data_IF_849884506903
#
_entry.id   IF_849884506903
#
_cell.length_a   1.000
_cell.length_b   1.000
_cell.length_c   1.000
_cell.angle_alpha   90.00
_cell.angle_beta   90.00
_cell.angle_gamma   90.00
#
_symmetry.space_group_name_H-M   'P 1'
#
loop_
_entity.id
_entity.type
_entity.pdbx_description
1 polymer ?
#
# COMPACT_ATOMS: atom_id res chain seq x y z
N UNK A 1 -42.01 5.18 6.63
CA UNK A 1 -40.74 6.22 7.02
C UNK A 1 -39.26 5.77 7.27
N UNK A 2 -39.21 5.16 5.87
CA UNK A 2 -37.65 4.35 5.98
C UNK A 2 -36.50 5.43 6.89
N UNK A 3 -35.98 5.02 8.59
CA UNK A 3 -34.77 5.45 8.66
C UNK A 3 -33.43 5.37 7.66
N UNK A 4 -33.07 6.74 6.93
CA UNK A 4 -32.05 6.55 6.27
C UNK A 4 -30.50 6.51 7.51
N UNK A 5 -29.97 4.95 7.34
CA UNK A 5 -29.05 4.76 7.64
C UNK A 5 -27.62 5.38 7.50
N UNK A 6 -27.60 6.61 8.24
CA UNK A 6 -26.46 7.52 8.11
C UNK A 6 -25.07 6.25 7.98
N UNK A 7 -24.62 5.69 6.95
CA UNK A 7 -23.47 5.00 7.26
C UNK A 7 -22.23 6.27 7.22
N UNK A 8 -22.33 6.72 8.49
CA UNK A 8 -21.03 7.61 8.65
C UNK A 8 -20.28 6.66 8.99
N UNK A 9 -19.43 6.35 8.37
CA UNK A 9 -17.97 5.51 8.22
C UNK A 9 -17.12 6.27 8.99
N UNK A 10 -16.96 6.62 10.29
CA UNK A 10 -15.96 7.04 11.37
C UNK A 10 -14.79 6.72 10.60
N UNK A 11 -13.95 7.51 9.37
CA UNK A 11 -12.58 7.13 9.68
C UNK A 11 -11.42 7.57 10.45
N UNK A 12 -11.74 8.35 11.52
CA UNK A 12 -10.86 8.46 12.62
C UNK A 12 -10.34 7.38 13.31
N UNK A 13 -9.85 6.79 12.84
CA UNK A 13 -9.21 5.49 13.68
C UNK A 13 -8.35 5.93 14.89
N UNK A 14 -7.93 6.97 14.29
CA UNK A 14 -6.85 7.68 15.42
C UNK A 14 -7.84 8.52 16.75
N UNK A 15 -8.53 9.41 16.44
CA UNK A 15 -9.67 9.71 17.44
C UNK A 15 -10.36 8.76 18.40
N UNK A 16 -10.69 7.42 17.77
CA UNK A 16 -11.33 6.26 18.16
C UNK A 16 -10.78 5.97 19.33
N UNK A 17 -9.03 5.42 18.64
CA UNK A 17 -8.27 4.72 19.46
C UNK A 17 -7.81 5.52 20.53
N UNK A 18 -7.63 6.73 20.67
CA UNK A 18 -7.83 7.89 21.77
C UNK A 18 -8.55 8.09 22.65
N UNK A 19 -10.01 7.92 22.15
CA UNK A 19 -11.46 8.01 22.73
C UNK A 19 -11.65 6.73 23.90
N UNK A 20 -10.30 5.44 23.53
CA UNK A 20 -10.30 4.47 24.75
C UNK A 20 -11.01 3.25 23.85
N UNK A 21 -11.53 3.33 22.65
CA UNK A 21 -12.11 2.18 21.75
C UNK A 21 -11.34 1.42 21.27
N UNK A 22 -11.58 0.02 21.79
CA UNK A 22 -10.55 -1.04 21.18
C UNK A 22 -10.76 -1.60 20.14
N UNK A 23 -9.51 -2.23 19.55
CA UNK A 23 -9.02 -2.09 18.07
C UNK A 23 -10.52 -3.07 17.35
N UNK A 24 -11.19 -4.16 18.01
CA UNK A 24 -12.14 -4.68 17.76
C UNK A 24 -13.60 -3.68 17.50
N UNK A 25 -13.46 -2.76 18.41
CA UNK A 25 -14.87 -1.90 18.19
C UNK A 25 -14.64 -1.00 17.15
N UNK A 26 -13.05 -0.36 16.15
CA UNK A 26 -12.82 0.53 15.64
C UNK A 26 -13.22 -0.22 14.56
N UNK A 27 -12.49 -1.42 14.32
CA UNK A 27 -12.60 -2.24 13.05
C UNK A 27 -14.50 -2.73 12.25
N UNK A 28 -15.12 -2.75 13.31
CA UNK A 28 -16.40 -2.59 13.57
C UNK A 28 -17.29 -1.41 12.86
N UNK A 29 -16.74 -0.07 13.54
CA UNK A 29 -17.12 1.22 13.03
C UNK A 29 -16.67 1.78 11.77
N UNK A 30 -15.66 1.40 11.46
CA UNK A 30 -14.76 1.74 10.23
C UNK A 30 -14.79 0.65 9.45
N UNK A 31 -15.44 -0.72 9.41
CA UNK A 31 -15.20 -1.24 8.40
C UNK A 31 -13.33 -2.17 7.91
N UNK A 32 -12.61 -1.01 8.55
CA UNK A 32 -11.19 -1.51 8.25
C UNK A 32 -10.29 -2.77 8.51
N UNK A 33 -9.56 -3.39 7.95
CA UNK A 33 -8.89 -4.29 8.35
C UNK A 33 -8.14 -4.01 9.83
N UNK A 34 -8.09 -5.28 10.59
CA UNK A 34 -6.96 -5.73 12.15
C UNK A 34 -5.82 -4.39 11.39
N UNK A 35 -5.21 -4.97 10.26
CA UNK A 35 -3.81 -4.72 9.82
C UNK A 35 -4.17 -3.17 9.79
N UNK A 36 -4.84 -2.68 8.37
CA UNK A 36 -5.48 -1.26 8.86
C UNK A 36 -5.82 -0.40 9.88
N UNK A 37 -6.00 -0.73 11.04
CA UNK A 37 -6.03 -0.12 12.39
C UNK A 37 -5.04 -0.09 13.23
N UNK A 38 -4.30 -1.41 13.02
CA UNK A 38 -2.67 -0.98 13.48
C UNK A 38 -1.99 -0.32 13.02
N UNK A 39 -1.84 -0.25 11.51
CA UNK A 39 -1.28 1.12 10.93
C UNK A 39 -1.47 2.71 11.93
N UNK A 40 -2.42 2.97 11.65
CA UNK A 40 -2.91 3.91 11.74
C UNK A 40 -2.94 4.80 13.22
N UNK A 41 -2.59 3.50 14.18
CA UNK A 41 -2.81 3.27 15.61
C UNK A 41 -1.14 3.46 15.76
N UNK A 42 -0.30 2.42 15.39
CA UNK A 42 1.19 1.94 15.91
C UNK A 42 2.41 2.38 14.54
N UNK A 43 1.86 2.64 13.30
CA UNK A 43 2.93 2.37 12.38
C UNK A 43 2.43 3.80 11.14
N UNK A 44 3.01 5.06 11.87
CA UNK A 44 3.50 6.13 12.04
C UNK A 44 4.50 6.22 10.96
N UNK A 45 5.39 5.24 10.42
CA UNK A 45 6.52 4.81 9.78
C UNK A 45 6.44 6.39 8.53
N UNK A 46 6.84 7.40 8.74
CA UNK A 46 7.07 8.18 7.21
C UNK A 46 7.82 7.60 6.42
N UNK A 47 7.57 7.20 5.13
CA UNK A 47 6.95 6.02 3.93
C UNK A 47 8.99 6.54 3.72
N UNK A 48 9.44 5.63 4.18
CA UNK A 48 10.80 6.18 3.53
C UNK A 48 11.13 5.80 2.84
N UNK A 49 11.70 6.54 2.02
CA UNK A 49 12.17 7.11 0.42
C UNK A 49 12.63 5.97 0.19
N UNK A 50 12.03 5.18 -0.76
CA UNK A 50 12.80 3.82 -1.51
C UNK A 50 14.40 4.17 -2.11
N UNK A 51 15.23 4.04 -1.57
CA UNK A 51 16.49 4.38 -1.42
C UNK A 51 16.62 3.48 -3.30
N UNK A 52 16.68 4.82 -4.19
CA UNK A 52 16.89 4.88 -5.48
C UNK A 52 18.17 4.84 -5.84
N UNK A 53 18.75 3.18 -6.65
CA UNK A 53 19.82 2.86 -6.62
C UNK A 53 19.80 2.75 -8.38
N UNK A 54 21.25 3.59 -8.58
CA UNK A 54 21.13 3.07 -10.16
C UNK A 54 22.00 2.02 -10.63
N UNK A 55 21.57 1.27 -11.12
CA UNK A 55 21.56 -0.18 -11.49
C UNK A 55 21.51 -0.79 -12.85
N UNK A 56 22.11 -1.88 -13.73
CA UNK A 56 22.56 -2.01 -15.23
C UNK A 56 21.00 -3.15 -14.74
N UNK A 57 20.59 -3.19 -16.21
CA UNK A 57 19.34 -4.12 -16.10
C UNK A 57 19.61 -5.34 -16.76
N UNK A 58 19.11 -6.87 -15.66
CA UNK A 58 19.48 -8.20 -16.08
C UNK A 58 19.32 -8.45 -17.31
N UNK A 59 18.48 -7.76 -18.40
CA UNK A 59 18.12 -8.05 -19.63
C UNK A 59 18.47 -8.10 -20.87
N UNK A 60 19.05 -6.08 -20.77
CA UNK A 60 19.47 -5.75 -22.01
C UNK A 60 21.07 -4.33 -21.33
N UNK A 61 21.22 -4.60 -19.68
CA UNK A 61 22.62 -4.22 -19.43
C UNK A 61 22.50 -2.66 -19.23
N UNK A 62 21.52 -2.01 -19.91
CA UNK A 62 20.73 -0.49 -19.54
C UNK A 62 21.18 0.10 -18.13
N UNK A 63 21.80 0.86 -18.15
CA UNK A 63 21.43 1.38 -16.82
C UNK A 63 20.33 2.22 -16.27
N UNK A 64 19.98 2.44 -14.99
CA UNK A 64 18.22 2.90 -14.86
C UNK A 64 18.35 2.74 -13.32
N UNK A 65 17.41 4.12 -12.96
CA UNK A 65 16.92 4.25 -11.86
C UNK A 65 16.25 2.99 -11.19
N UNK A 66 16.52 2.33 -10.10
CA UNK A 66 15.79 0.81 -9.75
C UNK A 66 15.36 1.22 -8.63
N UNK A 67 14.38 1.19 -7.94
CA UNK A 67 13.24 1.76 -7.09
C UNK A 67 13.57 0.48 -6.11
N UNK A 68 14.09 -0.56 -6.13
CA UNK A 68 14.66 -1.98 -4.73
C UNK A 68 15.06 -2.33 -5.52
N UNK A 69 15.55 -4.18 -4.55
CA UNK A 69 16.51 -5.22 -4.69
C UNK A 69 16.09 -5.91 -5.55
N UNK A 70 14.31 -5.80 -5.41
CA UNK A 70 13.42 -6.33 -6.58
C UNK A 70 13.56 -5.77 -8.30
N UNK A 71 13.98 -4.80 -8.68
CA UNK A 71 13.86 -3.97 -9.46
C UNK A 71 15.08 -4.45 -10.51
N UNK A 72 15.12 -5.23 -11.17
CA UNK A 72 16.19 -5.51 -11.33
C UNK A 72 16.38 -5.63 -13.60
N UNK A 73 14.50 -5.30 -13.99
CA UNK A 73 15.02 -4.40 -14.99
C UNK A 73 14.48 -3.20 -15.48
N UNK A 74 14.95 -2.57 -16.73
CA UNK A 74 14.69 -1.70 -17.36
C UNK A 74 13.03 -1.44 -17.94
N UNK A 75 12.39 -0.19 -17.63
CA UNK A 75 10.80 -0.01 -17.93
C UNK A 75 10.52 -1.25 -19.64
N UNK A 76 11.71 -0.60 -20.59
CA UNK A 76 11.60 -1.22 -21.71
C UNK A 76 11.47 -2.95 -21.80
N UNK A 77 12.56 -3.53 -20.83
CA UNK A 77 12.92 -4.94 -20.77
C UNK A 77 11.22 -5.81 -20.09
N UNK A 78 10.90 -4.62 -19.05
CA UNK A 78 9.81 -5.44 -18.35
C UNK A 78 8.63 -5.58 -19.40
N UNK A 79 8.07 -3.93 -19.97
CA UNK A 79 7.21 -4.56 -20.99
C UNK A 79 6.83 -5.42 -21.75
N UNK A 80 8.24 -5.77 -22.52
CA UNK A 80 8.61 -6.97 -23.11
C UNK A 80 7.90 -8.38 -22.55
N UNK A 81 8.48 -8.41 -21.37
CA UNK A 81 8.28 -9.76 -20.75
C UNK A 81 6.53 -9.42 -20.03
N UNK A 82 6.59 -8.66 -19.94
CA UNK A 82 4.80 -8.60 -19.88
C UNK A 82 4.07 -8.91 -20.77
N UNK A 83 4.06 -8.80 -22.10
CA UNK A 83 3.28 -8.83 -23.62
C UNK A 83 3.58 -10.45 -23.76
N UNK A 84 4.41 -11.21 -23.05
CA UNK A 84 4.62 -12.33 -23.07
C UNK A 84 3.96 -13.63 -22.86
N UNK A 85 3.37 -12.95 -21.75
CA UNK A 85 2.71 -13.68 -20.79
C UNK A 85 0.86 -13.70 -21.30
N UNK A 86 0.45 -13.05 -22.23
CA UNK A 86 -0.72 -12.81 -22.93
C UNK A 86 -1.07 -13.24 -24.18
N UNK A 87 0.17 -14.10 -24.80
CA UNK A 87 0.50 -14.45 -26.23
C UNK A 87 0.84 -15.91 -26.06
N UNK A 88 0.14 -16.81 -25.16
CA UNK A 88 0.17 -18.15 -25.03
C UNK A 88 -0.63 -18.80 -24.27
#
# INVERSE_FOLDING_TARGET
MAGRAVSGVCQDVEGLYRAGASIKEIMRLTGLSRSSVKYHIYIKEPQKEKKKAERRCMCCGTRFASEGPHNRMCCMCRKKDDYMLFAA
#
